data_IF_352517192435
#
_entry.id   IF_352517192435
#
_cell.length_a   1.000
_cell.length_b   1.000
_cell.length_c   1.000
_cell.angle_alpha   90.00
_cell.angle_beta   90.00
_cell.angle_gamma   90.00
#
_symmetry.space_group_name_H-M   'P 1'
#
loop_
_entity.id
_entity.type
_entity.pdbx_description
1 polymer ?
#
# COMPACT_ATOMS: atom_id res chain seq x y z
N UNK A 1 8.98 -21.10 6.83
CA UNK A 1 9.41 -22.37 7.48
C UNK A 1 10.76 -22.78 7.52
N UNK A 2 11.46 -22.93 6.56
CA UNK A 2 13.01 -23.23 6.08
C UNK A 2 14.00 -22.62 6.94
N UNK A 3 13.89 -21.74 7.98
CA UNK A 3 14.55 -20.80 8.61
C UNK A 3 14.54 -21.77 10.07
N UNK A 4 13.45 -21.60 10.69
CA UNK A 4 13.28 -22.49 11.90
C UNK A 4 13.81 -23.81 12.51
N UNK A 5 13.92 -24.47 11.28
CA UNK A 5 14.73 -25.79 11.22
C UNK A 5 16.03 -25.52 11.48
N UNK A 6 16.57 -24.64 11.06
CA UNK A 6 18.31 -24.04 11.01
C UNK A 6 18.71 -23.46 12.30
N UNK A 7 17.60 -22.43 13.05
CA UNK A 7 18.37 -22.28 14.40
C UNK A 7 18.55 -23.41 15.09
N UNK A 8 17.34 -24.20 14.99
CA UNK A 8 17.16 -25.80 16.16
C UNK A 8 18.76 -26.51 15.90
N UNK A 9 18.77 -26.51 14.70
CA UNK A 9 19.76 -27.00 13.99
C UNK A 9 21.25 -27.14 14.42
N UNK A 10 21.38 -25.78 14.15
CA UNK A 10 22.67 -25.08 14.41
C UNK A 10 23.30 -24.57 15.75
N UNK A 11 21.89 -24.93 16.61
CA UNK A 11 22.11 -24.55 18.28
C UNK A 11 22.04 -26.19 18.57
N UNK A 12 21.51 -27.26 18.27
CA UNK A 12 21.66 -28.45 18.65
C UNK A 12 23.60 -28.75 18.38
N UNK A 13 24.01 -28.76 16.78
CA UNK A 13 25.34 -29.01 16.39
C UNK A 13 26.46 -27.68 17.45
N UNK A 14 26.34 -26.81 18.39
CA UNK A 14 27.14 -26.35 18.48
C UNK A 14 26.95 -26.73 19.87
N UNK A 15 25.90 -26.77 20.72
CA UNK A 15 25.86 -27.48 21.95
C UNK A 15 26.77 -29.14 21.50
N UNK A 16 26.56 -29.64 20.58
CA UNK A 16 27.33 -31.25 20.33
C UNK A 16 28.74 -30.95 20.58
N UNK A 17 29.32 -29.87 19.83
CA UNK A 17 30.43 -29.45 19.77
C UNK A 17 31.04 -29.06 21.15
N UNK A 18 30.28 -27.98 21.55
CA UNK A 18 30.60 -27.77 22.75
C UNK A 18 31.04 -28.37 24.16
N UNK A 19 30.36 -29.43 24.42
CA UNK A 19 30.10 -31.12 24.93
C UNK A 19 31.50 -31.57 25.05
N UNK A 20 32.00 -32.06 23.76
CA UNK A 20 33.30 -33.03 23.25
C UNK A 20 33.68 -31.63 23.07
N UNK A 21 33.89 -30.57 22.55
CA UNK A 21 35.19 -29.77 22.83
C UNK A 21 35.64 -29.57 24.57
N UNK A 22 34.63 -29.38 25.27
CA UNK A 22 34.71 -28.83 26.54
C UNK A 22 35.36 -30.24 27.79
N UNK A 23 34.90 -31.62 27.25
CA UNK A 23 35.88 -32.63 27.78
C UNK A 23 36.87 -32.66 27.67
N UNK A 24 37.32 -32.22 26.03
CA UNK A 24 39.28 -32.67 26.23
C UNK A 24 40.01 -31.25 26.16
N UNK A 25 39.06 -30.16 27.00
CA UNK A 25 39.99 -28.95 27.30
C UNK A 25 40.36 -29.27 28.56
N UNK A 26 38.67 -29.79 29.35
CA UNK A 26 39.51 -30.53 30.76
C UNK A 26 40.47 -30.90 31.04
N UNK A 27 40.62 -32.62 30.29
CA UNK A 27 41.52 -33.48 30.04
C UNK A 27 42.57 -32.54 29.83
N UNK A 28 42.83 -31.49 29.09
CA UNK A 28 44.28 -31.16 28.57
C UNK A 28 44.65 -30.50 29.79
N UNK A 29 43.71 -29.31 30.52
CA UNK A 29 44.27 -28.67 31.48
C UNK A 29 44.59 -29.32 32.56
N UNK A 30 44.16 -30.22 33.50
CA UNK A 30 43.85 -31.00 34.35
C UNK A 30 44.45 -32.41 34.66
N UNK A 31 45.77 -32.40 33.97
CA UNK A 31 46.63 -34.08 33.67
C UNK A 31 46.89 -34.46 35.31
N UNK A 32 47.44 -33.08 36.21
CA UNK A 32 47.82 -33.83 37.43
C UNK A 32 46.61 -33.25 38.92
N UNK A 33 45.33 -33.06 38.60
CA UNK A 33 44.75 -32.41 39.85
C UNK A 33 44.36 -33.97 40.36
N UNK A 34 44.25 -33.76 41.76
CA UNK A 34 43.52 -34.59 43.15
C UNK A 34 42.40 -34.53 42.48
N UNK A 35 41.71 -36.22 43.11
CA UNK A 35 39.96 -36.29 42.69
C UNK A 35 39.48 -35.64 42.87
N UNK A 36 39.32 -34.44 44.40
CA UNK A 36 38.44 -33.65 44.70
C UNK A 36 38.58 -32.27 43.75
N UNK A 37 39.68 -32.09 43.23
CA UNK A 37 39.47 -30.60 42.06
C UNK A 37 38.77 -31.15 40.75
N UNK A 38 38.67 -32.85 40.16
CA UNK A 38 37.99 -32.57 38.75
C UNK A 38 36.73 -32.79 39.47
N UNK A 39 35.92 -32.60 40.62
CA UNK A 39 34.31 -32.83 40.62
C UNK A 39 34.22 -31.17 40.56
N UNK A 40 34.75 -30.41 41.32
CA UNK A 40 34.39 -29.33 40.78
C UNK A 40 34.49 -28.50 39.30
N UNK A 41 35.56 -29.16 38.97
CA UNK A 41 35.60 -28.24 38.07
C UNK A 41 34.83 -28.96 36.80
N UNK A 42 34.35 -30.07 36.94
CA UNK A 42 32.65 -30.66 36.25
C UNK A 42 31.22 -29.94 36.52
N UNK A 43 31.49 -29.72 37.55
CA UNK A 43 30.30 -28.32 37.99
C UNK A 43 30.54 -27.43 37.59
N UNK A 44 31.42 -26.50 37.77
CA UNK A 44 31.99 -25.25 37.11
C UNK A 44 31.56 -25.30 35.61
N UNK A 45 31.78 -26.37 34.78
CA UNK A 45 31.67 -26.49 33.38
C UNK A 45 30.27 -26.75 33.29
N UNK A 46 29.08 -27.12 33.78
CA UNK A 46 27.63 -27.03 34.01
C UNK A 46 27.17 -26.07 34.36
N UNK A 47 28.04 -24.74 35.16
CA UNK A 47 27.31 -23.73 35.17
C UNK A 47 27.35 -22.33 33.97
N UNK A 48 28.67 -22.54 33.18
CA UNK A 48 29.22 -22.01 32.40
C UNK A 48 28.97 -22.39 31.49
N UNK A 49 27.99 -23.82 30.84
CA UNK A 49 26.89 -24.44 29.88
C UNK A 49 25.47 -23.30 29.63
N UNK A 50 25.29 -22.91 30.99
CA UNK A 50 23.80 -22.64 31.65
C UNK A 50 23.90 -21.35 30.85
N UNK A 51 24.88 -20.65 31.74
CA UNK A 51 25.28 -19.21 31.25
C UNK A 51 25.52 -18.91 29.74
N UNK A 52 26.38 -19.18 28.97
CA UNK A 52 26.80 -19.50 27.44
C UNK A 52 25.36 -20.05 26.88
N UNK A 53 24.58 -20.59 27.02
CA UNK A 53 22.97 -21.07 26.77
C UNK A 53 22.27 -20.15 26.54
N UNK A 54 22.31 -19.57 28.13
CA UNK A 54 20.89 -18.45 28.26
C UNK A 54 21.61 -16.39 27.34
N UNK A 55 22.88 -16.63 27.42
CA UNK A 55 22.94 -15.49 26.37
C UNK A 55 22.87 -15.48 24.90
N UNK A 56 23.35 -16.59 24.76
CA UNK A 56 23.30 -17.20 23.30
C UNK A 56 21.74 -17.42 22.73
N UNK A 57 20.49 -17.65 23.91
CA UNK A 57 19.29 -17.60 23.19
C UNK A 57 18.38 -16.22 23.23
N UNK A 58 18.81 -15.36 23.83
CA UNK A 58 18.75 -14.00 24.18
C UNK A 58 19.43 -13.41 23.25
N UNK A 59 20.43 -13.32 22.09
CA UNK A 59 20.87 -12.73 21.49
C UNK A 59 20.31 -12.84 20.35
N UNK A 60 19.79 -14.56 20.14
CA UNK A 60 19.05 -15.00 18.67
C UNK A 60 17.65 -14.36 19.06
N UNK A 61 16.78 -14.25 20.30
CA UNK A 61 15.54 -13.87 20.30
C UNK A 61 15.67 -12.60 20.03
N UNK A 62 16.70 -11.81 20.32
CA UNK A 62 16.91 -10.41 19.49
C UNK A 62 16.68 -10.23 18.24
N UNK A 63 17.41 -10.54 17.76
CA UNK A 63 17.48 -10.80 16.17
C UNK A 63 16.29 -10.67 15.62
N UNK A 64 15.84 -11.85 15.96
CA UNK A 64 14.07 -12.68 15.40
C UNK A 64 13.41 -11.50 15.62
N UNK A 65 12.81 -10.78 16.67
CA UNK A 65 12.12 -9.51 17.30
C UNK A 65 12.25 -8.45 16.17
N UNK A 66 13.81 -8.24 15.97
CA UNK A 66 13.72 -7.19 15.46
C UNK A 66 13.29 -6.95 14.19
N UNK A 67 13.89 -8.74 13.51
CA UNK A 67 13.34 -8.90 12.08
C UNK A 67 11.75 -8.68 12.00
N UNK A 68 11.07 -8.93 12.78
CA UNK A 68 9.68 -9.36 12.44
C UNK A 68 9.01 -7.42 12.93
N UNK A 69 9.28 -7.09 13.56
CA UNK A 69 9.54 -5.93 13.81
C UNK A 69 9.08 -5.27 12.16
N UNK A 70 10.62 -4.53 11.82
CA UNK A 70 10.85 -4.67 10.28
C UNK A 70 9.84 -5.09 9.09
N UNK A 71 9.39 -6.15 9.58
CA UNK A 71 8.77 -6.77 8.41
C UNK A 71 6.86 -5.72 8.55
N UNK A 72 6.52 -6.06 9.71
CA UNK A 72 5.44 -5.23 10.05
C UNK A 72 5.34 -3.61 10.14
N UNK A 73 6.39 -2.94 9.92
CA UNK A 73 6.75 -1.80 10.00
C UNK A 73 6.54 -1.56 8.06
N UNK A 74 7.21 -2.18 7.87
CA UNK A 74 6.72 -2.15 6.03
C UNK A 74 5.35 -2.79 5.60
N UNK A 75 4.64 -3.47 6.06
CA UNK A 75 3.88 -4.12 5.72
C UNK A 75 2.22 -2.86 5.97
N UNK A 76 2.69 -2.27 7.13
CA UNK A 76 1.55 -0.90 7.48
C UNK A 76 2.18 0.10 6.74
N UNK A 77 3.62 0.18 6.27
CA UNK A 77 3.37 1.54 5.54
C UNK A 77 2.83 1.37 4.32
N UNK A 78 2.84 0.40 3.54
CA UNK A 78 2.42 -0.61 1.83
C UNK A 78 1.05 -0.45 2.54
N UNK A 79 0.44 -1.00 3.32
CA UNK A 79 -1.00 -0.76 3.21
C UNK A 79 -1.58 0.86 3.32
N UNK A 80 -0.98 1.62 3.75
CA UNK A 80 -1.24 3.27 4.09
C UNK A 80 -1.18 3.70 2.60
N UNK A 81 -0.09 3.79 2.23
CA UNK A 81 0.45 3.74 0.57
C UNK A 81 -0.78 3.43 -0.41
N UNK A 82 -1.17 1.93 -0.22
CA UNK A 82 -2.21 1.51 -0.99
C UNK A 82 -3.69 2.09 -0.74
N UNK A 83 -4.26 2.51 0.35
CA UNK A 83 -5.16 3.27 0.88
C UNK A 83 -5.34 4.73 0.41
N UNK A 84 -4.01 5.34 0.45
CA UNK A 84 -3.91 6.38 -0.60
C UNK A 84 -4.03 6.66 -1.77
N UNK A 85 -3.58 5.20 -2.60
CA UNK A 85 -4.08 5.63 -3.99
C UNK A 85 -5.18 5.23 -4.67
N UNK A 86 -5.96 4.30 -3.20
CA UNK A 86 -7.41 3.83 -3.72
C UNK A 86 -8.50 4.96 -3.23
N UNK A 87 -8.02 5.85 -2.52
CA UNK A 87 -8.36 7.23 -2.11
C UNK A 87 -8.51 8.12 -3.45
N UNK A 88 -7.06 8.37 -4.08
CA UNK A 88 -7.17 8.88 -5.22
C UNK A 88 -8.08 8.41 -6.46
N UNK A 89 -7.92 6.82 -6.50
CA UNK A 89 -8.34 6.46 -7.77
C UNK A 89 -9.84 6.64 -7.66
N UNK A 90 -10.32 6.09 -6.15
CA UNK A 90 -11.99 6.22 -6.03
C UNK A 90 -12.62 7.82 -6.35
N UNK A 91 -11.77 8.99 -6.20
CA UNK A 91 -11.78 10.65 -6.40
C UNK A 91 -11.69 10.35 -7.81
N UNK A 92 -10.85 10.35 -8.64
CA UNK A 92 -11.08 10.06 -10.32
C UNK A 92 -12.03 9.23 -11.12
N UNK A 93 -12.85 8.52 -10.02
CA UNK A 93 -13.81 7.78 -10.61
C UNK A 93 -15.22 7.93 -10.45
N UNK A 94 -14.89 8.97 -9.25
CA UNK A 94 -16.51 9.76 -9.41
C UNK A 94 -16.30 11.15 -10.14
N UNK A 95 -15.51 11.73 -10.51
CA UNK A 95 -15.00 12.69 -11.57
C UNK A 95 -15.32 12.21 -12.97
N UNK A 96 -15.16 10.29 -13.26
CA UNK A 96 -15.37 10.57 -14.84
C UNK A 96 -16.79 10.25 -14.49
N UNK A 97 -17.42 9.51 -13.37
CA UNK A 97 -19.14 9.24 -13.40
C UNK A 97 -19.73 10.66 -13.84
N UNK A 98 -19.27 11.55 -13.19
CA UNK A 98 -19.95 13.52 -13.30
C UNK A 98 -19.62 13.48 -14.85
N UNK A 99 -18.29 13.18 -15.42
CA UNK A 99 -17.90 14.10 -16.53
C UNK A 99 -19.01 12.95 -17.55
N UNK A 100 -19.42 11.53 -17.34
CA UNK A 100 -20.30 11.18 -18.07
C UNK A 100 -21.84 11.64 -18.11
N UNK A 101 -22.10 11.41 -16.95
CA UNK A 101 -23.16 12.33 -16.51
C UNK A 101 -23.48 13.30 -17.51
N UNK A 102 -22.94 14.47 -17.86
CA UNK A 102 -22.63 15.22 -17.67
C UNK A 102 -23.32 15.40 -19.48
N UNK A 103 -22.03 14.94 -20.26
CA UNK A 103 -22.00 14.23 -21.64
C UNK A 103 -23.28 13.61 -22.10
N UNK A 104 -23.65 12.43 -21.34
CA UNK A 104 -25.35 11.66 -22.04
C UNK A 104 -26.25 12.41 -21.93
N UNK A 105 -26.58 13.31 -20.47
CA UNK A 105 -27.64 13.75 -19.98
C UNK A 105 -27.59 15.31 -20.16
N UNK A 106 -26.54 16.09 -19.93
CA UNK A 106 -26.51 17.48 -19.85
C UNK A 106 -26.28 18.00 -21.59
N UNK A 107 -25.56 17.70 -21.89
CA UNK A 107 -25.17 18.10 -23.26
C UNK A 107 -26.23 17.83 -23.81
N UNK A 108 -26.98 16.76 -24.20
CA UNK A 108 -27.86 15.58 -25.05
C UNK A 108 -29.12 16.58 -25.34
N UNK A 109 -29.50 17.02 -24.22
CA UNK A 109 -31.45 17.97 -23.77
C UNK A 109 -31.09 18.83 -24.91
N UNK A 110 -29.96 20.24 -24.78
CA UNK A 110 -29.80 21.36 -25.90
C UNK A 110 -29.95 20.66 -27.25
N UNK A 111 -28.78 19.57 -27.29
CA UNK A 111 -28.76 19.22 -28.73
C UNK A 111 -29.99 18.56 -29.27
N UNK A 112 -30.49 17.69 -28.99
CA UNK A 112 -31.76 17.31 -29.11
C UNK A 112 -33.21 18.53 -29.22
N UNK A 113 -32.95 19.76 -28.52
CA UNK A 113 -33.84 20.98 -28.58
C UNK A 113 -33.82 21.11 -30.04
N UNK A 114 -32.18 21.60 -30.16
CA UNK A 114 -31.71 22.42 -31.11
C UNK A 114 -31.56 21.55 -32.62
N UNK A 115 -31.70 20.43 -32.89
CA UNK A 115 -32.27 19.44 -33.34
C UNK A 115 -33.55 19.54 -34.08
N UNK A 116 -34.48 19.56 -33.74
CA UNK A 116 -35.94 19.06 -33.23
C UNK A 116 -36.48 20.56 -34.17
N UNK A 117 -36.37 22.23 -33.24
CA UNK A 117 -36.15 23.27 -33.71
C UNK A 117 -35.77 23.62 -35.00
N UNK A 118 -34.29 22.98 -35.08
CA UNK A 118 -33.99 23.30 -36.79
C UNK A 118 -34.53 22.39 -37.62
N UNK A 119 -35.17 21.24 -37.85
CA UNK A 119 -36.23 20.72 -38.69
C UNK A 119 -37.50 21.48 -38.52
N UNK A 120 -38.08 21.97 -37.58
CA UNK A 120 -39.42 22.73 -37.51
C UNK A 120 -38.75 24.11 -38.73
N UNK A 121 -37.84 25.02 -38.27
CA UNK A 121 -37.61 25.79 -39.22
C UNK A 121 -37.46 25.51 -41.06
N UNK A 122 -36.35 24.24 -40.91
CA UNK A 122 -36.91 23.98 -42.07
C UNK A 122 -38.24 23.81 -42.90
N UNK A 123 -39.17 23.38 -41.92
CA UNK A 123 -40.44 22.75 -42.64
C UNK A 123 -41.86 23.88 -42.65
N UNK A 124 -41.21 24.51 -41.79
CA UNK A 124 -42.22 25.95 -41.87
C UNK A 124 -42.09 26.76 -42.31
N UNK A 125 -43.02 27.33 -43.67
CA UNK A 125 -43.45 28.40 -44.08
C UNK A 125 -43.44 29.77 -43.74
N UNK A 126 -43.72 29.85 -42.66
CA UNK A 126 -44.32 31.12 -42.07
C UNK A 126 -42.76 31.83 -41.71
N UNK A 127 -42.50 32.88 -42.43
CA UNK A 127 -41.25 33.90 -41.39
C UNK A 127 -41.26 34.18 -39.95
N UNK A 128 -42.83 34.42 -39.45
CA UNK A 128 -42.40 34.85 -38.30
C UNK A 128 -42.60 33.94 -37.34
N UNK A 129 -43.27 32.67 -37.58
CA UNK A 129 -43.14 31.39 -36.65
C UNK A 129 -41.76 30.81 -36.58
N UNK A 130 -41.05 31.05 -38.35
CA UNK A 130 -39.24 30.96 -38.23
C UNK A 130 -38.44 32.14 -37.32
N UNK A 131 -38.83 32.84 -37.04
CA UNK A 131 -38.04 34.10 -36.52
C UNK A 131 -38.19 33.44 -34.80
N UNK A 132 -39.78 32.66 -34.29
CA UNK A 132 -39.57 32.67 -32.88
C UNK A 132 -38.75 31.03 -32.62
N UNK A 133 -38.55 30.17 -33.81
CA UNK A 133 -37.79 28.85 -33.54
C UNK A 133 -36.22 29.24 -33.58
N UNK A 134 -35.54 30.53 -34.27
CA UNK A 134 -34.70 30.97 -34.23
C UNK A 134 -33.70 31.38 -32.61
N UNK A 135 -34.90 31.99 -32.37
CA UNK A 135 -34.73 32.61 -31.05
C UNK A 135 -34.52 31.54 -29.81
N UNK A 136 -35.42 30.51 -29.90
CA UNK A 136 -35.50 29.14 -28.79
C UNK A 136 -34.20 28.67 -29.37
N UNK A 137 -33.79 28.41 -30.87
CA UNK A 137 -33.08 27.82 -30.91
C UNK A 137 -31.54 28.81 -30.17
N UNK A 138 -31.08 29.71 -30.62
CA UNK A 138 -30.24 30.79 -29.65
C UNK A 138 -30.26 30.59 -28.35
N UNK A 139 -31.14 30.46 -27.31
CA UNK A 139 -31.02 29.85 -25.92
C UNK A 139 -31.00 28.50 -25.81
N UNK A 140 -31.12 27.40 -26.91
CA UNK A 140 -30.61 26.46 -26.56
C UNK A 140 -29.01 25.99 -26.57
N UNK A 141 -28.80 26.98 -27.58
CA UNK A 141 -27.30 27.23 -27.49
C UNK A 141 -26.48 27.79 -26.25
N UNK A 142 -26.75 29.08 -25.67
CA UNK A 142 -26.65 29.64 -24.71
C UNK A 142 -26.74 28.43 -23.42
N UNK A 143 -27.65 27.45 -23.40
CA UNK A 143 -27.85 26.69 -22.56
C UNK A 143 -26.44 25.43 -22.64
N UNK A 144 -26.13 25.22 -23.93
CA UNK A 144 -25.34 24.19 -24.56
C UNK A 144 -23.70 24.78 -23.73
N UNK A 145 -23.54 25.63 -24.11
CA UNK A 145 -21.92 26.54 -23.30
C UNK A 145 -22.08 26.76 -22.43
N UNK A 146 -22.82 27.06 -21.58
CA UNK A 146 -23.14 27.36 -20.46
C UNK A 146 -22.80 25.80 -19.41
N UNK A 147 -22.77 24.60 -19.93
CA UNK A 147 -22.84 22.73 -19.70
C UNK A 147 -21.73 22.89 -19.89
N UNK A 148 -21.17 23.08 -21.08
CA UNK A 148 -19.48 22.71 -21.81
C UNK A 148 -18.53 23.42 -20.79
N UNK A 149 -19.03 24.66 -20.39
CA UNK A 149 -18.13 25.64 -19.65
C UNK A 149 -17.95 24.81 -18.40
N UNK A 150 -19.08 25.01 -17.92
CA UNK A 150 -18.90 24.39 -16.15
C UNK A 150 -18.37 23.41 -16.07
N UNK A 151 -18.11 22.06 -17.34
CA UNK A 151 -17.14 20.89 -17.51
C UNK A 151 -16.08 21.36 -17.66
N UNK A 152 -15.74 22.03 -18.30
CA UNK A 152 -14.69 22.56 -18.67
C UNK A 152 -13.51 23.16 -17.49
N UNK A 153 -14.28 23.80 -17.21
CA UNK A 153 -14.04 24.52 -15.64
C UNK A 153 -13.99 23.33 -14.64
N UNK A 154 -14.59 22.53 -14.16
CA UNK A 154 -14.12 21.55 -13.25
C UNK A 154 -13.23 20.47 -13.81
N UNK A 155 -12.76 20.33 -14.97
CA UNK A 155 -11.51 19.27 -15.14
C UNK A 155 -10.54 19.99 -14.80
N UNK A 156 -10.30 21.16 -15.23
CA UNK A 156 -9.18 21.90 -15.17
C UNK A 156 -9.03 22.19 -13.42
N UNK A 157 -10.24 22.83 -12.68
CA UNK A 157 -9.96 22.77 -11.11
C UNK A 157 -9.12 21.34 -10.64
N UNK A 158 -9.99 19.82 -11.03
CA UNK A 158 -9.17 19.20 -10.71
C UNK A 158 -7.63 18.29 -11.06
N UNK A 159 -7.82 18.94 -12.89
CA UNK A 159 -5.74 18.91 -13.16
C UNK A 159 -5.40 19.67 -12.31
N UNK A 160 -5.82 21.14 -12.06
CA UNK A 160 -4.38 21.87 -10.68
C UNK A 160 -4.50 21.27 -9.55
N UNK A 161 -5.66 20.56 -8.79
CA UNK A 161 -5.72 19.98 -7.90
C UNK A 161 -4.78 18.69 -7.80
N UNK A 162 -4.34 17.65 -9.13
CA UNK A 162 -3.57 16.97 -9.39
C UNK A 162 -2.14 17.33 -9.11
N UNK A 163 -1.79 18.66 -9.81
CA UNK A 163 -0.78 18.89 -9.99
C UNK A 163 0.13 19.95 -9.02
N UNK A 164 -0.82 20.16 -8.24
CA UNK A 164 -0.22 21.06 -6.78
C UNK A 164 -0.15 20.14 -6.14
N UNK A 165 -0.70 18.76 -6.10
CA UNK A 165 -0.68 17.78 -5.07
C UNK A 165 0.38 16.77 -4.90
N UNK A 166 1.38 16.96 -5.94
CA UNK A 166 2.71 16.56 -6.18
C UNK A 166 3.76 16.97 -5.49
#
# INVERSE_FOLDING_TARGET
MKNKNRIVISYLLLSCVWIISSDQLIYIFTPNLTPDGRTIIHTMKGFIFILSNALFLNYVLGIYNKRKKKSHLSLISCLEDNKEKQSRISKQDNLLREMAWVNVHAIRKPVASILSLSELTNTTSDPIEKGEYYLMISDCIKELDIVVCQTAKKLNQFTQSERNGK
#
